data_IF_326678755627
#
_entry.id   IF_326678755627
#
_cell.length_a   1.000
_cell.length_b   1.000
_cell.length_c   1.000
_cell.angle_alpha   90.00
_cell.angle_beta   90.00
_cell.angle_gamma   90.00
#
_symmetry.space_group_name_H-M   'P 1'
#
loop_
_entity.id
_entity.type
_entity.pdbx_description
1 polymer ?
#
# COMPACT_ATOMS: atom_id res chain seq x y z
N UNK A 1 -17.01 6.51 -5.09
CA UNK A 1 -15.37 7.21 -5.50
C UNK A 1 -15.92 8.10 -6.74
N UNK A 2 -15.43 8.97 -6.42
CA UNK A 2 -14.81 10.11 -7.32
C UNK A 2 -13.80 9.80 -8.67
N UNK A 3 -13.59 8.99 -9.77
CA UNK A 3 -13.15 9.32 -10.45
C UNK A 3 -12.07 10.02 -11.46
N UNK A 4 -12.45 10.85 -11.64
CA UNK A 4 -11.84 12.52 -12.08
C UNK A 4 -10.81 12.73 -11.20
N UNK A 5 -11.62 13.08 -9.80
CA UNK A 5 -11.15 13.64 -8.58
C UNK A 5 -9.64 12.62 -8.10
N UNK A 6 -9.70 11.51 -8.87
CA UNK A 6 -8.59 10.38 -8.69
C UNK A 6 -7.64 10.86 -9.20
N UNK A 7 -8.17 10.51 -11.24
CA UNK A 7 -7.78 10.77 -12.05
C UNK A 7 -6.39 11.98 -11.99
N UNK A 8 -7.08 13.34 -11.53
CA UNK A 8 -6.62 14.71 -11.24
C UNK A 8 -5.53 14.51 -10.21
N UNK A 9 -5.41 13.80 -9.35
CA UNK A 9 -4.86 13.49 -8.01
C UNK A 9 -2.99 13.13 -8.63
N UNK A 10 -3.56 12.14 -9.32
CA UNK A 10 -2.77 11.21 -9.81
C UNK A 10 -1.67 11.74 -10.93
N UNK A 11 -2.17 12.36 -11.20
CA UNK A 11 -1.58 13.45 -12.73
C UNK A 11 -0.76 14.24 -11.65
N UNK A 12 -0.75 14.58 -10.27
CA UNK A 12 -0.33 15.33 -9.38
C UNK A 12 1.24 14.88 -8.38
N UNK A 13 1.09 13.81 -8.74
CA UNK A 13 2.04 13.08 -7.80
C UNK A 13 3.03 13.33 -7.66
N UNK A 14 4.00 14.37 -8.94
CA UNK A 14 4.92 14.63 -9.16
C UNK A 14 5.03 16.43 -8.14
N UNK A 15 4.22 16.61 -7.60
CA UNK A 15 4.09 17.78 -7.08
C UNK A 15 3.87 17.81 -5.32
N UNK A 16 3.90 16.08 -5.13
CA UNK A 16 3.72 15.44 -3.67
C UNK A 16 5.11 15.23 -3.05
N UNK A 17 4.84 15.54 -1.47
CA UNK A 17 5.90 14.89 -1.02
C UNK A 17 5.99 13.10 -0.77
N UNK A 18 4.84 13.26 -0.23
CA UNK A 18 4.39 11.85 -0.29
C UNK A 18 3.72 11.58 -1.50
N UNK A 19 3.86 10.75 -2.42
CA UNK A 19 3.18 10.40 -3.73
C UNK A 19 2.66 8.89 -3.72
N UNK A 20 1.52 9.10 -2.24
CA UNK A 20 0.63 8.10 -2.09
C UNK A 20 -0.77 8.34 -2.42
N UNK A 21 -1.41 7.06 -2.53
CA UNK A 21 -2.80 6.90 -2.43
C UNK A 21 -3.37 5.57 -2.07
N UNK A 22 -3.99 5.60 -1.00
CA UNK A 22 -5.24 4.75 -0.78
C UNK A 22 -6.08 4.38 -1.02
N UNK A 23 -6.47 3.73 -1.59
CA UNK A 23 -8.43 2.94 -2.39
C UNK A 23 -8.45 2.06 -1.46
N UNK A 24 -9.29 2.72 -0.76
CA UNK A 24 -10.38 1.47 0.53
C UNK A 24 -11.60 0.85 -0.74
N UNK A 25 -11.86 -0.13 -0.13
CA UNK A 25 -12.75 -0.59 -1.12
C UNK A 25 -13.95 -1.53 -0.27
N UNK A 26 -14.94 -1.30 0.37
CA UNK A 26 -15.70 -2.19 0.95
C UNK A 26 -16.04 -3.15 0.60
N UNK A 27 -15.91 -3.49 -0.93
CA UNK A 27 -16.79 -4.75 -1.47
C UNK A 27 -15.87 -5.49 -2.09
N UNK A 28 -14.58 -5.20 -2.48
CA UNK A 28 -13.19 -6.09 -3.05
C UNK A 28 -13.64 -5.88 -4.57
N UNK A 29 -14.37 -5.09 -5.10
CA UNK A 29 -14.70 -4.88 -6.42
C UNK A 29 -14.00 -3.46 -7.35
N UNK A 30 -12.81 -3.26 -6.70
CA UNK A 30 -11.68 -2.42 -7.06
C UNK A 30 -11.19 -2.52 -8.55
N UNK A 31 -10.74 -3.82 -9.04
CA UNK A 31 -10.37 -4.73 -9.72
C UNK A 31 -11.42 -4.18 -10.95
N UNK A 32 -12.63 -4.55 -11.09
CA UNK A 32 -13.49 -4.64 -11.94
C UNK A 32 -14.32 -3.39 -12.57
N UNK A 33 -14.08 -2.37 -11.57
CA UNK A 33 -15.01 -0.95 -12.35
C UNK A 33 -14.31 0.27 -12.35
N UNK A 34 -12.72 0.29 -12.17
CA UNK A 34 -11.72 1.44 -12.42
C UNK A 34 -10.86 0.91 -13.50
N UNK A 35 -11.12 1.26 -14.94
CA UNK A 35 -10.26 0.55 -15.79
C UNK A 35 -8.77 1.63 -15.95
N UNK A 36 -9.22 3.00 -15.21
CA UNK A 36 -7.53 3.84 -15.52
C UNK A 36 -6.47 2.94 -14.92
N UNK A 37 -6.72 2.03 -13.40
CA UNK A 37 -5.76 1.43 -13.36
C UNK A 37 -4.99 0.47 -13.82
N UNK A 38 -5.62 -0.18 -14.76
CA UNK A 38 -5.30 -1.34 -15.48
C UNK A 38 -3.79 -1.10 -16.45
N UNK A 39 -3.75 0.37 -16.51
CA UNK A 39 -2.28 0.40 -17.20
C UNK A 39 -1.20 0.70 -15.97
N UNK A 40 -0.98 0.79 -14.53
CA UNK A 40 -0.76 0.78 -14.06
C UNK A 40 0.07 -0.64 -13.78
N UNK A 41 1.89 -0.30 -13.31
CA UNK A 41 2.37 -1.61 -12.89
C UNK A 41 1.43 -2.25 -11.25
N UNK A 42 1.36 -3.80 -11.20
CA UNK A 42 0.90 -4.28 -10.32
C UNK A 42 1.67 -4.94 -9.69
N UNK A 43 1.67 -4.86 -7.98
CA UNK A 43 3.00 -5.75 -7.05
C UNK A 43 1.98 -6.13 -6.34
N UNK A 44 2.01 -7.72 -6.31
CA UNK A 44 1.43 -8.40 -5.22
C UNK A 44 2.52 -8.53 -4.14
N UNK A 45 2.54 -7.57 -3.16
CA UNK A 45 2.95 -7.14 -1.93
C UNK A 45 3.64 -8.41 -1.13
N UNK A 46 2.14 -9.56 -0.51
CA UNK A 46 2.77 -10.43 -0.15
C UNK A 46 3.08 -11.57 -0.86
N UNK A 47 3.23 -11.60 -2.56
CA UNK A 47 4.16 -12.58 -3.11
C UNK A 47 5.40 -11.88 -3.13
N UNK A 48 5.76 -11.38 -3.28
CA UNK A 48 6.98 -10.74 -3.01
C UNK A 48 8.17 -10.67 -1.84
N UNK A 49 7.35 -9.90 -0.69
CA UNK A 49 7.31 -10.04 0.76
C UNK A 49 8.01 -11.97 0.96
N UNK A 50 6.67 -12.89 0.63
CA UNK A 50 6.69 -14.13 1.24
C UNK A 50 8.09 -14.81 0.25
N UNK A 51 8.04 -14.70 -0.97
CA UNK A 51 9.56 -15.57 -1.81
C UNK A 51 10.85 -14.75 -1.06
N UNK A 52 10.89 -13.62 -1.40
CA UNK A 52 12.46 -12.42 -1.26
C UNK A 52 12.34 -13.31 0.88
N UNK A 53 11.62 -13.22 1.63
CA UNK A 53 12.09 -13.53 2.99
C UNK A 53 12.48 -15.37 3.54
N UNK A 54 12.09 -16.22 2.19
CA UNK A 54 12.00 -17.91 2.73
C UNK A 54 13.19 -18.31 3.00
N UNK A 55 14.59 -17.29 3.20
CA UNK A 55 15.59 -17.79 3.31
C UNK A 55 16.39 -16.72 4.27
N UNK A 56 15.66 -15.61 5.03
CA UNK A 56 16.10 -14.58 5.60
C UNK A 56 15.33 -14.94 7.25
N UNK A 57 16.35 -15.39 8.45
CA UNK A 57 16.03 -14.95 9.62
C UNK A 57 15.19 -13.75 10.23
N UNK A 58 13.70 -14.15 10.78
CA UNK A 58 12.94 -13.29 11.27
C UNK A 58 13.76 -12.23 11.88
N UNK A 59 14.64 -12.02 12.51
CA UNK A 59 15.41 -10.70 13.39
C UNK A 59 15.90 -9.88 12.35
N UNK A 60 15.89 -10.25 10.77
CA UNK A 60 16.18 -9.26 9.83
C UNK A 60 15.15 -9.15 9.27
N UNK A 61 13.88 -9.41 9.11
CA UNK A 61 12.64 -9.01 8.33
C UNK A 61 12.14 -7.22 8.34
N UNK A 62 12.39 -6.72 9.45
CA UNK A 62 12.40 -5.19 9.04
C UNK A 62 13.09 -4.49 7.70
N UNK A 63 14.37 -4.81 8.05
CA UNK A 63 15.67 -4.11 7.39
C UNK A 63 14.94 -4.52 5.40
N UNK A 64 14.99 -6.16 5.83
CA UNK A 64 14.74 -6.80 3.99
C UNK A 64 13.58 -6.39 3.40
N UNK A 65 12.07 -5.87 4.68
CA UNK A 65 11.33 -6.19 3.71
C UNK A 65 11.44 -4.70 2.79
N UNK A 66 11.90 -3.44 3.29
CA UNK A 66 11.66 -2.48 2.08
C UNK A 66 13.17 -2.54 1.06
N UNK A 67 13.80 -2.83 1.35
CA UNK A 67 14.87 -3.58 0.63
C UNK A 67 14.06 -4.51 -0.74
N UNK A 68 13.50 -5.51 -0.24
CA UNK A 68 12.51 -6.24 -1.37
C UNK A 68 11.74 -5.70 -2.14
N UNK A 69 10.75 -4.46 -1.30
CA UNK A 69 10.00 -3.67 -1.97
C UNK A 69 10.47 -2.69 -3.43
N UNK A 70 11.68 -2.12 -2.67
CA UNK A 70 12.37 -1.14 -3.83
C UNK A 70 13.23 -2.05 -4.65
N UNK A 71 13.72 -3.01 -4.56
CA UNK A 71 14.00 -4.13 -5.62
C UNK A 71 13.18 -3.99 -7.01
N UNK A 72 11.53 -4.28 -6.71
CA UNK A 72 10.84 -4.35 -7.88
C UNK A 72 10.26 -2.95 -8.58
N UNK A 73 10.56 -2.05 -8.04
CA UNK A 73 9.88 -0.82 -8.21
C UNK A 73 11.20 -0.38 -9.42
N UNK A 74 11.19 -0.32 -10.23
CA UNK A 74 12.09 -0.37 -11.52
C UNK A 74 12.89 1.24 -11.79
N UNK A 75 11.63 2.10 -11.82
CA UNK A 75 11.78 3.05 -12.08
C UNK A 75 10.84 4.25 -11.35
N UNK A 76 10.97 5.46 -10.82
CA UNK A 76 10.69 6.38 -10.48
C UNK A 76 9.31 7.01 -10.91
N UNK A 77 9.01 7.08 -12.23
CA UNK A 77 8.03 7.57 -13.32
C UNK A 77 7.06 6.94 -13.33
N UNK A 78 7.11 5.61 -13.02
CA UNK A 78 6.02 4.72 -12.87
C UNK A 78 4.96 4.51 -11.94
N UNK A 79 3.55 4.37 -12.08
CA UNK A 79 2.85 4.30 -10.71
C UNK A 79 3.06 3.11 -10.16
N UNK A 80 2.91 2.40 -9.49
CA UNK A 80 2.55 0.90 -8.73
C UNK A 80 1.27 0.87 -8.02
N UNK A 81 0.49 -0.33 -8.68
CA UNK A 81 -0.57 -0.77 -7.58
C UNK A 81 0.25 -1.35 -6.56
N UNK A 82 -0.15 -0.95 -5.65
CA UNK A 82 0.04 -1.92 -4.64
C UNK A 82 -0.97 -2.82 -4.23
N UNK A 83 -1.22 -4.58 -4.14
CA UNK A 83 -2.32 -5.66 -4.10
C UNK A 83 -1.97 -6.13 -3.23
N UNK A 84 -2.80 -6.78 -2.22
CA UNK A 84 -2.61 -7.81 -1.41
C UNK A 84 -1.42 -7.64 -0.29
N UNK A 85 -1.37 -6.77 0.37
CA UNK A 85 -0.32 -6.27 1.59
C UNK A 85 -0.60 -6.70 2.85
N UNK A 86 -1.48 -7.55 2.83
CA UNK A 86 -1.84 -8.60 4.62
C UNK A 86 -0.77 -8.80 5.08
N UNK A 87 0.64 -9.15 4.50
CA UNK A 87 1.92 -9.29 4.79
C UNK A 87 2.54 -8.24 5.86
N UNK A 88 2.05 -7.48 5.48
CA UNK A 88 3.11 -6.00 6.09
C UNK A 88 2.23 -6.21 7.52
N UNK A 89 0.86 -6.52 8.02
CA UNK A 89 0.58 -6.69 9.03
C UNK A 89 1.28 -7.41 10.00
N UNK A 90 1.49 -8.64 9.67
CA UNK A 90 2.43 -9.81 10.88
C UNK A 90 3.13 -8.87 11.50
N UNK A 91 3.06 -9.48 12.68
CA UNK A 91 3.72 -9.03 13.85
C UNK A 91 5.65 -9.49 13.36
N UNK A 92 5.48 -10.93 12.94
CA UNK A 92 6.74 -11.65 12.63
C UNK A 92 7.61 -10.44 12.16
N UNK A 93 7.14 -9.64 11.05
CA UNK A 93 8.13 -8.57 10.36
C UNK A 93 8.70 -7.34 10.90
N UNK A 94 7.57 -6.80 12.52
CA UNK A 94 8.25 -6.30 13.13
C UNK A 94 8.50 -4.72 12.35
N UNK A 95 7.70 -4.64 11.29
CA UNK A 95 7.14 -3.01 10.83
C UNK A 95 6.62 -2.37 11.24
N UNK A 96 6.40 -1.02 11.04
CA UNK A 96 4.97 -0.36 10.81
C UNK A 96 4.76 -0.66 9.31
N UNK A 97 3.30 -1.08 8.61
CA UNK A 97 2.95 -1.25 7.16
C UNK A 97 2.31 0.20 7.07
N UNK A 98 1.85 1.19 7.68
CA UNK A 98 1.88 2.64 7.13
C UNK A 98 3.61 3.32 6.76
N UNK A 99 3.94 3.40 7.83
CA UNK A 99 5.33 3.97 7.76
C UNK A 99 6.28 3.84 6.52
N UNK A 100 6.19 2.28 6.55
CA UNK A 100 7.04 1.59 5.35
C UNK A 100 6.14 2.19 4.05
N UNK A 101 4.88 2.52 3.89
CA UNK A 101 4.78 3.03 2.34
C UNK A 101 4.59 4.35 2.46
N UNK A 102 4.72 5.23 3.55
CA UNK A 102 4.96 6.50 3.25
C UNK A 102 6.17 6.72 3.01
N UNK A 103 7.59 6.56 3.59
CA UNK A 103 9.16 5.98 3.26
C UNK A 103 9.09 5.84 2.23
N UNK A 104 8.46 4.49 1.27
CA UNK A 104 8.92 4.53 -0.38
C UNK A 104 7.81 5.51 -0.96
N UNK A 105 6.93 5.82 -0.52
CA UNK A 105 6.46 7.14 -1.35
C UNK A 105 6.79 8.34 -1.41
N UNK A 106 7.94 8.39 -0.98
CA UNK A 106 8.78 9.66 -1.23
C UNK A 106 9.51 9.63 -2.32
N UNK A 107 10.12 8.55 -2.98
CA UNK A 107 10.48 8.16 -3.86
C UNK A 107 9.53 7.81 -4.77
N UNK A 108 8.71 7.02 -4.78
CA UNK A 108 8.01 5.72 -5.86
C UNK A 108 6.01 6.58 -5.77
N UNK A 109 5.68 6.39 -7.12
CA UNK A 109 4.11 6.88 -6.86
C UNK A 109 3.55 5.96 -6.41
N UNK A 110 2.85 5.71 -5.55
CA UNK A 110 2.06 4.35 -5.04
C UNK A 110 0.67 4.51 -4.89
N UNK A 111 -0.13 3.58 -5.77
CA UNK A 111 -1.21 3.38 -5.24
C UNK A 111 -1.75 2.15 -4.39
N UNK A 112 -2.17 2.04 -3.37
CA UNK A 112 -2.30 1.11 -2.19
C UNK A 112 -4.07 0.90 -1.91
N UNK A 113 -3.97 -0.85 -2.59
CA UNK A 113 -5.16 -1.08 -2.26
C UNK A 113 -5.62 -1.90 -0.89
N UNK A 114 -6.36 -0.68 -0.26
CA UNK A 114 -6.53 -1.03 0.94
C UNK A 114 -7.30 -2.39 1.55
N UNK A 115 -6.74 -3.18 2.04
CA UNK A 115 -7.60 -4.56 2.75
C UNK A 115 -8.48 -4.09 3.42
N UNK A 116 -8.39 -3.20 4.35
CA UNK A 116 -9.32 -2.99 5.51
C UNK A 116 -10.55 -2.02 5.23
N UNK A 117 -10.81 -1.01 6.36
CA UNK A 117 -12.08 0.13 6.57
C UNK A 117 -11.18 1.07 6.72
N UNK A 118 -11.50 2.31 6.32
CA UNK A 118 -11.48 3.66 6.67
C UNK A 118 -12.67 4.33 7.38
N UNK A 119 -12.53 4.64 8.64
CA UNK A 119 -13.43 5.21 9.40
C UNK A 119 -13.03 6.33 10.39
N UNK A 120 -13.78 7.42 10.79
CA UNK A 120 -13.30 8.46 11.56
C UNK A 120 -12.26 9.33 11.03
N UNK A 121 -11.57 8.95 10.19
CA UNK A 121 -10.23 9.23 9.49
C UNK A 121 -9.30 8.84 9.40
N UNK A 122 -9.23 7.21 9.94
CA UNK A 122 -8.22 6.11 10.14
C UNK A 122 -8.39 5.21 9.47
N UNK A 123 -7.20 4.61 9.01
CA UNK A 123 -7.00 3.34 8.36
C UNK A 123 -6.59 2.28 9.25
N UNK A 124 -7.88 1.36 8.93
CA UNK A 124 -8.07 -0.01 9.74
C UNK A 124 -7.84 -1.43 9.26
N UNK A 125 -7.49 -2.04 9.40
CA UNK A 125 -7.22 -3.08 8.90
C UNK A 125 -7.40 -4.37 9.91
N UNK A 126 -8.07 -5.60 10.06
CA UNK A 126 -8.60 -6.28 10.34
C UNK A 126 -10.02 -6.18 11.28
N UNK A 127 -10.37 -7.35 12.13
CA UNK A 127 -11.19 -6.50 13.31
C UNK A 127 -10.60 -6.67 14.64
N UNK A 128 -11.24 -6.27 15.98
CA UNK A 128 -10.09 -6.15 17.21
C UNK A 128 -9.94 -7.30 17.84
N UNK A 129 -10.62 -8.38 16.80
CA UNK A 129 -9.59 -9.74 17.75
C UNK A 129 -9.05 -10.42 17.42
N UNK A 130 -8.45 -10.26 15.78
CA UNK A 130 -7.25 -10.65 15.44
C UNK A 130 -5.90 -9.92 16.18
N UNK A 131 -5.10 -10.98 15.96
CA UNK A 131 -3.43 -10.82 16.32
C UNK A 131 -3.66 -10.12 14.97
N UNK A 132 -3.52 -9.79 13.73
CA UNK A 132 -3.02 -8.34 12.90
C UNK A 132 -3.91 -7.02 13.00
N UNK A 133 -5.01 -6.87 13.76
CA UNK A 133 -5.51 -5.92 14.45
C UNK A 133 -4.71 -4.36 14.19
N UNK A 134 -4.61 -3.83 13.10
CA UNK A 134 -4.05 -2.40 13.11
C UNK A 134 -5.10 -1.71 12.96
N UNK A 135 -4.64 0.00 13.78
CA UNK A 135 -5.08 1.03 13.62
C UNK A 135 -4.00 2.53 12.80
N UNK A 136 -4.53 3.32 12.39
CA UNK A 136 -3.82 4.35 12.21
C UNK A 136 -4.52 5.58 11.78
N UNK A 137 -4.39 6.47 12.49
CA UNK A 137 -5.14 8.00 12.13
C UNK A 137 -3.90 9.34 12.04
N UNK A 138 -2.66 8.97 11.99
CA UNK A 138 -1.50 9.93 11.84
C UNK A 138 -1.10 9.32 10.28
N UNK A 139 -1.38 9.06 9.36
CA UNK A 139 -0.63 8.46 7.80
C UNK A 139 -0.52 9.81 7.03
N UNK A 140 0.19 9.77 6.05
CA UNK A 140 0.47 10.58 4.91
C UNK A 140 -0.50 9.87 3.67
N UNK A 141 -0.60 11.13 2.43
CA UNK A 141 -0.97 10.84 0.99
C UNK A 141 -2.73 10.94 1.02
N UNK A 142 -3.52 10.52 0.34
CA UNK A 142 -4.73 10.29 0.31
C UNK A 142 -5.85 9.60 0.41
N UNK A 143 -6.84 9.71 0.79
CA UNK A 143 -7.77 8.15 1.23
C UNK A 143 -8.90 8.59 -0.30
N UNK A 144 -8.98 7.19 -1.06
CA UNK A 144 -10.21 7.32 -1.73
C UNK A 144 -10.79 5.96 -1.68
N UNK A 145 -12.32 6.27 -1.11
CA UNK A 145 -13.31 5.30 -0.91
C UNK A 145 -14.64 4.87 -1.68
N UNK A 146 -14.21 4.13 -2.28
CA UNK A 146 -15.31 3.19 -2.84
C UNK A 146 -16.67 2.69 -2.13
#
# INVERSE_FOLDING_TARGET
MNIHSLKKDINQFDAWYHKLIFLVDVNEKIKTEIPLLDRYERINVNRVVSEGLLSIPKQRYPMYVEELLKQVFKDIERIYLLQHIDILFDQALQIHPIRLLENLSKTYKLIVEWPGRYVGSQLIYAEHEHPEYFVCGDFEGKVYIK
#
